data_IF_270324979969
#
_entry.id   IF_270324979969
#
_cell.length_a   1.000
_cell.length_b   1.000
_cell.length_c   1.000
_cell.angle_alpha   90.00
_cell.angle_beta   90.00
_cell.angle_gamma   90.00
#
_symmetry.space_group_name_H-M   'P 1'
#
loop_
_entity.id
_entity.type
_entity.pdbx_description
1 polymer ?
#
# COMPACT_ATOMS: atom_id res chain seq x y z
N UNK A 1 -16.43 9.90 -3.23
CA UNK A 1 -16.72 8.92 -3.04
C UNK A 1 -16.01 7.45 -3.74
N UNK A 2 -15.11 6.58 -2.76
CA UNK A 2 -14.48 5.11 -3.59
C UNK A 2 -15.59 4.73 -4.59
N UNK A 3 -15.02 4.10 -6.10
CA UNK A 3 -15.50 4.13 -7.07
C UNK A 3 -16.82 2.43 -6.35
N UNK A 4 -15.96 1.39 -5.40
CA UNK A 4 -16.37 0.35 -4.74
C UNK A 4 -17.30 0.83 -3.78
N UNK A 5 -18.04 1.47 -3.22
CA UNK A 5 -17.99 2.14 -1.76
C UNK A 5 -19.51 1.17 -1.23
N UNK A 6 -20.38 1.30 -2.60
CA UNK A 6 -21.51 0.62 -2.30
C UNK A 6 -21.37 -0.80 -2.79
N UNK A 7 -20.39 -1.70 -3.39
CA UNK A 7 -20.26 -3.11 -4.15
C UNK A 7 -20.23 -3.53 -2.72
N UNK A 8 -21.54 -4.66 -2.24
CA UNK A 8 -21.21 -5.17 -1.44
C UNK A 8 -20.35 -6.52 -1.33
N UNK A 9 -19.28 -6.45 -2.06
CA UNK A 9 -18.38 -7.58 -2.75
C UNK A 9 -16.85 -7.06 -2.10
N UNK A 10 -16.94 -5.36 -2.15
CA UNK A 10 -16.01 -4.72 -1.83
C UNK A 10 -16.37 -3.48 -0.31
N UNK A 11 -17.35 -3.41 0.14
CA UNK A 11 -17.80 -2.72 1.64
C UNK A 11 -17.92 -2.77 3.09
N UNK A 12 -17.29 -4.19 2.88
CA UNK A 12 -17.09 -4.93 4.22
C UNK A 12 -16.70 -4.02 5.31
N UNK A 13 -17.33 -3.12 6.47
CA UNK A 13 -16.41 -2.60 7.40
C UNK A 13 -14.95 -2.63 7.56
N UNK A 14 -14.78 -4.15 7.61
CA UNK A 14 -13.56 -4.41 8.50
C UNK A 14 -12.31 -4.89 6.55
N UNK A 15 -12.65 -4.83 5.85
CA UNK A 15 -11.93 -4.67 4.10
C UNK A 15 -11.21 -3.52 4.24
N UNK A 16 -10.15 -3.18 3.05
CA UNK A 16 -9.76 -2.27 2.91
C UNK A 16 -10.11 -1.62 1.47
N UNK A 17 -10.13 -0.40 1.66
CA UNK A 17 -10.95 0.56 0.33
C UNK A 17 -10.08 0.58 -0.82
N UNK A 18 -11.04 0.07 -1.72
CA UNK A 18 -10.75 0.04 -2.73
C UNK A 18 -11.20 0.51 -3.61
N UNK A 19 -11.07 0.84 -5.03
CA UNK A 19 -11.65 1.58 -6.39
C UNK A 19 -11.45 3.02 -5.84
N UNK A 20 -10.25 3.44 -5.20
CA UNK A 20 -9.30 4.76 -5.20
C UNK A 20 -8.61 5.05 -5.99
N UNK A 21 -8.85 6.83 -6.70
CA UNK A 21 -7.49 7.04 -7.23
C UNK A 21 -6.04 7.53 -6.09
N UNK A 22 -5.42 7.58 -6.70
CA UNK A 22 -3.82 8.33 -5.71
C UNK A 22 -4.75 9.82 -5.18
N UNK A 23 -5.14 10.56 -6.31
CA UNK A 23 -5.70 11.81 -5.77
C UNK A 23 -6.60 11.94 -4.51
N UNK A 24 -7.63 10.74 -4.54
CA UNK A 24 -8.41 10.73 -3.86
C UNK A 24 -7.92 10.35 -2.42
N UNK A 25 -7.01 9.66 -2.21
CA UNK A 25 -5.86 9.13 -1.34
C UNK A 25 -5.03 10.20 -0.33
N UNK A 26 -4.56 10.94 -1.04
CA UNK A 26 -3.86 12.41 -0.91
C UNK A 26 -5.36 12.93 -0.36
N UNK A 27 -6.12 13.09 -1.06
CA UNK A 27 -7.32 14.27 -0.38
C UNK A 27 -7.79 13.45 0.90
N UNK A 28 -8.44 12.33 1.14
CA UNK A 28 -8.72 11.67 2.33
C UNK A 28 -7.63 11.76 3.37
N UNK A 29 -5.97 11.97 3.10
CA UNK A 29 -4.83 12.12 4.12
C UNK A 29 -4.94 13.49 4.43
N UNK A 30 -4.84 14.58 3.28
CA UNK A 30 -5.37 16.12 4.02
C UNK A 30 -6.80 16.20 4.80
N UNK A 31 -7.46 15.13 4.94
CA UNK A 31 -8.78 15.58 5.50
C UNK A 31 -8.71 15.02 7.05
N UNK A 32 -8.17 13.84 7.22
CA UNK A 32 -7.71 13.18 8.25
C UNK A 32 -7.00 13.76 9.19
N UNK A 33 -6.07 14.76 8.23
CA UNK A 33 -5.21 15.50 8.93
C UNK A 33 -5.27 16.87 9.93
N UNK A 34 -6.60 17.41 8.73
CA UNK A 34 -7.66 18.75 9.39
C UNK A 34 -8.36 17.83 10.91
N UNK A 35 -9.01 16.92 10.64
CA UNK A 35 -9.78 16.24 11.91
C UNK A 35 -9.34 16.29 12.95
N UNK A 36 -7.49 15.40 12.86
CA UNK A 36 -7.13 15.13 13.72
C UNK A 36 -5.67 16.08 14.42
N UNK A 37 -5.85 16.95 13.64
CA UNK A 37 -3.98 18.17 14.31
C UNK A 37 -3.40 17.11 14.16
N UNK A 38 -3.07 15.87 13.30
CA UNK A 38 -1.85 15.19 13.20
C UNK A 38 -1.35 15.14 11.54
N UNK A 39 0.03 14.79 11.07
CA UNK A 39 0.59 14.79 9.58
C UNK A 39 -0.08 13.50 9.16
N UNK A 40 -0.46 13.27 8.64
CA UNK A 40 -1.80 11.90 7.58
C UNK A 40 -0.98 11.96 6.71
N UNK A 41 -0.47 10.93 6.26
CA UNK A 41 -0.21 11.37 4.32
C UNK A 41 0.18 9.61 4.10
N UNK A 42 0.12 9.73 2.31
CA UNK A 42 0.81 8.43 2.21
C UNK A 42 2.40 7.89 2.24
N UNK A 43 2.77 6.83 2.33
CA UNK A 43 4.29 6.27 2.69
C UNK A 43 5.11 6.75 1.08
N UNK A 44 6.38 7.36 1.21
CA UNK A 44 7.04 6.87 -0.27
C UNK A 44 7.06 5.87 -0.14
N UNK A 45 7.36 5.80 -1.17
CA UNK A 45 8.26 4.06 -1.59
C UNK A 45 8.80 3.43 -0.94
N UNK A 46 10.04 4.02 -0.64
CA UNK A 46 10.99 3.96 0.60
C UNK A 46 10.87 3.62 1.89
N UNK A 47 9.47 4.04 2.28
CA UNK A 47 8.99 4.29 3.41
C UNK A 47 8.70 3.12 3.55
N UNK A 48 7.72 2.78 2.57
CA UNK A 48 6.87 1.38 2.56
C UNK A 48 7.86 -0.13 2.24
N UNK A 49 8.54 0.11 1.28
CA UNK A 49 9.51 -1.19 1.68
C UNK A 49 10.77 -1.16 2.49
N UNK A 50 10.66 0.04 3.56
CA UNK A 50 11.67 -0.43 4.56
C UNK A 50 10.79 -1.07 5.51
N UNK A 51 9.59 -1.04 5.61
CA UNK A 51 8.26 -0.98 6.61
C UNK A 51 7.92 -2.84 5.96
N UNK A 52 7.77 -3.02 4.82
CA UNK A 52 7.80 -4.64 4.75
C UNK A 52 8.38 -5.45 4.59
N UNK A 53 10.11 -4.97 4.34
CA UNK A 53 10.64 -5.97 4.62
C UNK A 53 11.92 -6.27 5.89
N UNK A 54 11.35 -5.23 6.42
CA UNK A 54 12.38 -4.88 7.73
C UNK A 54 13.92 -4.57 7.94
N UNK A 55 14.92 -4.76 8.40
CA UNK A 55 16.08 -4.14 8.03
C UNK A 55 17.15 -5.25 7.68
N UNK A 56 16.49 -6.67 7.94
CA UNK A 56 16.90 -8.18 7.17
C UNK A 56 16.64 -8.05 6.02
N UNK A 57 15.95 -7.45 5.22
CA UNK A 57 15.52 -6.88 3.54
C UNK A 57 14.66 -8.28 3.34
N UNK A 58 13.88 -8.77 3.86
CA UNK A 58 12.84 -10.22 3.34
C UNK A 58 12.19 -9.74 2.41
N UNK A 59 12.39 -11.21 2.29
CA UNK A 59 11.24 -11.07 0.17
C UNK A 59 9.67 -10.94 0.94
N UNK A 60 9.30 -11.54 1.65
CA UNK A 60 8.04 -11.53 2.26
C UNK A 60 8.04 -10.75 3.84
N UNK A 61 6.60 -10.31 4.35
CA UNK A 61 6.56 -9.49 5.70
C UNK A 61 7.22 -10.75 6.60
N UNK A 62 6.99 -11.58 6.69
CA UNK A 62 7.41 -12.91 7.95
C UNK A 62 9.09 -13.86 7.48
N UNK A 63 9.06 -13.43 6.05
CA UNK A 63 10.71 -13.87 6.08
C UNK A 63 10.87 -13.97 4.54
N UNK A 64 11.73 -14.83 3.90
CA UNK A 64 12.05 -15.15 2.91
C UNK A 64 11.37 -16.54 1.92
N UNK A 65 10.32 -17.17 3.02
CA UNK A 65 9.60 -18.37 2.09
C UNK A 65 8.50 -18.26 1.90
N UNK A 66 7.76 -18.37 0.94
CA UNK A 66 6.22 -18.25 0.63
C UNK A 66 5.17 -19.38 1.26
N UNK A 67 4.73 -18.41 2.10
CA UNK A 67 3.26 -19.31 2.73
C UNK A 67 2.27 -18.63 2.05
N UNK A 68 1.48 -19.70 1.95
CA UNK A 68 0.05 -19.33 0.82
C UNK A 68 -0.96 -19.04 2.30
N UNK A 69 -0.69 -19.66 3.35
CA UNK A 69 -1.55 -19.33 4.97
C UNK A 69 -1.18 -18.14 5.48
N UNK A 70 -0.28 -17.05 4.81
CA UNK A 70 0.04 -15.96 5.19
C UNK A 70 -0.49 -14.24 4.90
N UNK A 71 -0.86 -14.83 3.69
CA UNK A 71 -1.41 -13.63 2.72
C UNK A 71 -2.70 -13.72 1.66
N UNK A 72 -2.95 -12.95 1.50
CA UNK A 72 -3.94 -12.85 0.15
C UNK A 72 -2.98 -12.45 -1.22
N UNK A 73 -3.20 -13.82 -1.98
CA UNK A 73 -2.68 -13.58 -3.48
C UNK A 73 -3.31 -14.31 -4.47
N UNK A 74 -2.97 -14.09 -5.76
CA UNK A 74 -3.88 -15.66 -6.62
C UNK A 74 -3.81 -17.01 -5.92
N UNK A 75 -2.34 -17.50 -5.40
CA UNK A 75 -2.33 -18.86 -5.00
C UNK A 75 -3.32 -18.95 -4.24
N UNK A 76 -3.74 -18.29 -2.94
CA UNK A 76 -4.39 -18.47 -1.83
C UNK A 76 -6.05 -18.99 -2.54
N UNK A 77 -6.12 -18.79 -3.95
CA UNK A 77 -7.42 -18.51 -4.35
C UNK A 77 -8.98 -17.93 -3.70
N UNK A 78 -8.67 -17.11 -3.08
CA UNK A 78 -9.86 -16.21 -2.69
C UNK A 78 -10.67 -15.32 -3.62
N UNK A 79 -9.55 -14.97 -4.67
CA UNK A 79 -10.56 -14.36 -5.56
C UNK A 79 -11.17 -12.57 -5.34
N UNK A 80 -10.88 -12.09 -4.11
CA UNK A 80 -11.55 -10.85 -3.60
C UNK A 80 -10.45 -10.31 -2.42
N UNK A 81 -11.01 -9.07 -2.31
CA UNK A 81 -9.89 -8.53 -0.86
C UNK A 81 -10.93 -9.37 0.15
N UNK A 82 -9.80 -9.70 1.41
CA UNK A 82 -10.04 -10.38 2.60
C UNK A 82 -10.11 -9.09 3.86
N UNK A 83 -11.07 -9.11 4.81
CA UNK A 83 -10.67 -8.19 5.89
C UNK A 83 -9.53 -8.14 6.50
N UNK A 84 -8.95 -6.91 7.25
CA UNK A 84 -7.99 -6.51 7.80
C UNK A 84 -7.79 -7.74 8.71
N UNK A 85 -6.12 -8.04 8.81
CA UNK A 85 -6.07 -8.90 10.00
C UNK A 85 -6.44 -10.18 10.24
N UNK A 86 -6.87 -10.91 9.14
CA UNK A 86 -7.84 -12.19 8.60
C UNK A 86 -5.77 -13.31 8.81
N UNK A 87 -5.09 -12.50 8.48
CA UNK A 87 -3.79 -13.68 8.41
C UNK A 87 -2.65 -13.10 9.08
N UNK A 88 -2.78 -13.08 10.77
CA UNK A 88 -2.39 -12.77 11.59
C UNK A 88 -0.57 -13.07 11.96
N UNK A 89 -0.15 -14.34 11.15
CA UNK A 89 0.66 -14.86 10.62
C UNK A 89 1.66 -14.39 9.83
N UNK A 90 1.41 -13.28 9.04
CA UNK A 90 1.48 -12.78 7.73
C UNK A 90 1.90 -11.26 8.07
N UNK A 91 1.98 -10.96 9.48
CA UNK A 91 2.44 -9.26 9.94
C UNK A 91 3.56 -9.35 9.96
N UNK A 92 3.92 -8.42 9.68
CA UNK A 92 5.70 -7.69 10.31
C UNK A 92 6.25 -7.87 11.60
N UNK A 93 7.43 -8.21 11.66
CA UNK A 93 8.03 -7.97 13.46
C UNK A 93 7.64 -7.03 13.95
N UNK A 94 6.47 -5.72 13.25
CA UNK A 94 6.80 -4.81 13.96
C UNK A 94 5.02 -4.42 14.11
N UNK A 95 4.45 -5.46 13.66
CA UNK A 95 2.80 -5.89 13.51
C UNK A 95 1.70 -5.00 12.53
N UNK A 96 2.87 -4.78 11.62
CA UNK A 96 2.56 -4.31 10.19
C UNK A 96 1.54 -5.63 8.98
N UNK A 97 0.01 -5.31 9.04
CA UNK A 97 -0.57 -6.21 8.80
C UNK A 97 -1.15 -6.19 7.50
N UNK A 98 -1.22 -7.05 6.48
CA UNK A 98 -1.47 -7.10 4.96
C UNK A 98 -0.81 -6.83 3.87
N UNK A 99 0.64 -6.09 4.58
CA UNK A 99 1.52 -5.71 3.77
C UNK A 99 2.58 -6.62 2.62
N UNK A 100 1.62 -7.37 2.60
CA UNK A 100 1.54 -8.41 1.62
C UNK A 100 0.63 -9.05 0.61
N UNK A 101 0.03 -8.71 -0.26
CA UNK A 101 -1.14 -8.98 -0.75
C UNK A 101 -2.29 -8.51 -0.45
N UNK A 102 -2.91 -8.96 -0.81
CA UNK A 102 -4.81 -8.10 -0.19
C UNK A 102 -4.64 -7.57 -1.60
N UNK A 103 -4.42 -6.02 -1.11
CA UNK A 103 -4.69 -4.97 -2.05
C UNK A 103 -3.26 -4.30 -2.78
N UNK A 104 -2.98 -3.86 -3.42
CA UNK A 104 -1.93 -3.01 -4.02
C UNK A 104 -2.11 -1.40 -3.11
N UNK A 105 -0.96 -1.30 -2.56
CA UNK A 105 -0.91 0.65 -2.00
C UNK A 105 -0.66 1.77 -2.90
N UNK A 106 -1.30 2.27 -2.55
CA UNK A 106 -0.68 3.95 -3.28
C UNK A 106 0.49 4.18 -2.29
N UNK A 107 1.83 4.74 -2.78
CA UNK A 107 2.62 5.28 -2.44
C UNK A 107 2.66 6.86 -3.17
N UNK A 108 2.99 8.06 -1.74
CA UNK A 108 3.40 9.39 -2.85
C UNK A 108 4.15 9.55 -4.00
N UNK A 109 5.66 8.73 -3.62
CA UNK A 109 6.18 8.20 -4.56
C UNK A 109 6.14 8.17 -6.02
N UNK A 110 6.73 8.94 -7.34
CA UNK A 110 6.65 9.00 -8.62
C UNK A 110 7.07 7.49 -9.19
N UNK A 111 6.63 7.37 -9.96
CA UNK A 111 7.30 5.63 -10.61
C UNK A 111 8.60 6.20 -11.69
N UNK A 112 9.79 5.69 -11.14
CA UNK A 112 10.74 6.10 -12.04
C UNK A 112 11.67 5.21 -12.29
N UNK A 113 12.36 4.55 -13.45
CA UNK A 113 13.32 3.79 -13.08
C UNK A 113 14.26 3.83 -12.53
N UNK A 114 15.00 2.30 -12.01
CA UNK A 114 16.14 2.11 -11.12
C UNK A 114 17.34 2.79 -11.80
N UNK A 115 18.62 3.66 -11.01
CA UNK A 115 18.67 3.51 -9.80
C UNK A 115 18.03 4.31 -9.02
N UNK A 116 17.32 4.28 -7.48
CA UNK A 116 17.19 5.23 -6.96
C UNK A 116 18.05 6.26 -6.62
N UNK A 117 17.43 7.61 -6.93
CA UNK A 117 18.52 8.82 -7.44
C UNK A 117 17.95 9.74 -5.68
N UNK A 118 18.59 9.87 -4.34
CA UNK A 118 18.22 10.97 -3.56
C UNK A 118 17.73 11.98 -4.31
N UNK A 119 17.40 12.54 -5.56
CA UNK A 119 16.40 13.84 -6.10
C UNK A 119 15.33 13.84 -5.53
N UNK A 120 15.14 14.81 -4.92
CA UNK A 120 13.43 15.23 -4.72
C UNK A 120 12.36 15.17 -5.61
N UNK A 121 12.91 14.96 -6.77
CA UNK A 121 12.12 14.83 -8.09
C UNK A 121 10.68 13.39 -8.35
N UNK A 122 11.33 12.22 -7.36
CA UNK A 122 10.04 10.90 -7.35
C UNK A 122 9.61 11.69 -6.36
N UNK A 123 9.81 12.57 -5.05
CA UNK A 123 8.67 12.98 -3.95
C UNK A 123 7.71 13.63 -4.69
N UNK A 124 8.01 14.16 -5.57
CA UNK A 124 7.55 15.72 -5.77
C UNK A 124 5.93 14.74 -6.05
N UNK A 125 5.07 15.57 -5.33
CA UNK A 125 3.52 15.02 -5.61
C UNK A 125 2.75 16.17 -6.56
N UNK A 126 3.29 17.18 -6.95
CA UNK A 126 2.60 18.11 -7.96
C UNK A 126 3.23 17.98 -9.18
N UNK A 127 3.56 16.61 -9.70
CA UNK A 127 4.21 16.04 -11.08
C UNK A 127 2.69 15.44 -11.39
N UNK A 128 1.69 16.53 -12.09
CA UNK A 128 0.51 15.70 -12.77
C UNK A 128 0.46 14.70 -13.54
N UNK A 129 1.78 14.63 -14.43
CA UNK A 129 1.29 13.65 -15.13
C UNK A 129 2.31 12.11 -14.91
N UNK A 130 3.31 12.17 -13.69
CA UNK A 130 3.62 10.96 -13.31
C UNK A 130 2.51 9.85 -12.77
N UNK A 131 3.17 8.69 -13.31
CA UNK A 131 2.26 7.58 -13.09
C UNK A 131 3.01 7.67 -11.25
N UNK A 132 2.30 6.86 -10.49
CA UNK A 132 2.44 6.55 -9.13
C UNK A 132 3.14 5.55 -8.50
N UNK A 133 4.30 5.14 -7.57
CA UNK A 133 4.12 3.33 -7.67
C UNK A 133 3.11 2.96 -6.78
N UNK A 134 2.70 1.93 -6.81
CA UNK A 134 2.12 1.28 -5.64
C UNK A 134 2.61 -0.08 -5.26
N UNK A 135 2.91 -0.75 -4.28
CA UNK A 135 3.55 -1.86 -3.75
C UNK A 135 2.72 -2.73 -2.88
N UNK A 136 3.13 -3.95 -2.93
CA UNK A 136 2.04 -5.27 -1.99
C UNK A 136 2.11 -6.25 -2.65
N UNK A 137 1.35 -5.90 -4.26
CA UNK A 137 0.68 -6.67 -4.42
C UNK A 137 -0.10 -7.10 -4.10
N UNK A 138 -1.34 -7.27 -4.78
CA UNK A 138 -2.79 -7.78 -4.44
C UNK A 138 -3.52 -9.32 -4.66
N UNK A 139 -4.50 -9.36 -4.16
CA UNK A 139 -5.37 -10.81 -4.14
C UNK A 139 -5.35 -11.42 -5.71
N UNK A 140 -5.00 -10.33 -6.55
CA UNK A 140 -4.82 -11.12 -7.75
C UNK A 140 -3.38 -11.39 -8.81
N UNK A 141 -2.65 -11.30 -7.90
CA UNK A 141 -0.84 -10.94 -7.78
C UNK A 141 -0.57 -12.40 -7.83
N UNK A 142 -0.02 -12.74 -8.67
CA UNK A 142 1.05 -14.09 -7.89
C UNK A 142 2.23 -13.64 -7.02
N UNK A 143 2.84 -14.94 -6.64
CA UNK A 143 3.45 -14.38 -4.96
C UNK A 143 4.95 -13.66 -5.33
N UNK A 144 5.26 -13.79 -6.46
CA UNK A 144 6.41 -12.81 -7.15
C UNK A 144 6.20 -11.73 -6.91
N UNK A 145 5.12 -11.39 -7.14
CA UNK A 145 4.63 -9.89 -7.46
C UNK A 145 4.41 -9.66 -5.81
N UNK A 146 4.18 -10.19 -5.43
CA UNK A 146 3.47 -9.61 -3.72
C UNK A 146 5.14 -9.38 -3.03
N UNK A 147 5.90 -9.93 -3.72
CA UNK A 147 7.24 -9.40 -2.81
C UNK A 147 7.82 -8.30 -2.38
N UNK A 148 8.39 -7.86 -0.89
CA UNK A 148 8.61 -6.22 -0.39
C UNK A 148 9.38 -5.57 -1.26
N UNK A 149 10.16 -6.27 -2.07
CA UNK A 149 10.79 -5.71 -3.20
C UNK A 149 9.90 -5.11 -4.54
N UNK A 150 8.97 -5.90 -4.48
CA UNK A 150 8.31 -5.93 -6.12
C UNK A 150 7.51 -4.18 -5.95
N UNK A 151 7.96 -3.77 -7.41
CA UNK A 151 6.74 -2.85 -7.83
C UNK A 151 6.26 -2.33 -9.14
N UNK A 152 5.19 -1.77 -8.89
CA UNK A 152 4.32 -1.17 -10.22
C UNK A 152 4.37 0.16 -10.09
N UNK A 153 3.48 0.43 -11.41
CA UNK A 153 3.17 2.31 -11.68
C UNK A 153 1.78 2.24 -11.96
N UNK A 154 0.94 2.91 -11.00
CA UNK A 154 -0.45 3.26 -11.42
C UNK A 154 -0.86 4.52 -12.03
N UNK A 155 -1.23 4.89 -13.25
CA UNK A 155 -2.11 5.86 -13.82
C UNK A 155 -3.37 6.86 -11.97
N UNK A 156 -2.47 8.08 -12.12
CA UNK A 156 -2.94 8.34 -10.61
C UNK A 156 -4.35 8.87 -10.70
N UNK A 157 -5.24 8.51 -11.51
CA UNK A 157 -6.58 8.75 -11.91
C UNK A 157 -7.33 7.73 -11.78
N UNK A 158 -6.52 6.38 -11.44
CA UNK A 158 -6.77 4.86 -12.23
C UNK A 158 -7.67 4.83 -11.41
N UNK A 159 -8.98 3.75 -11.14
CA UNK A 159 -9.66 2.65 -9.83
C UNK A 159 -9.15 1.79 -10.26
N UNK A 160 -9.32 0.70 -9.16
CA UNK A 160 -9.36 -0.88 -9.68
C UNK A 160 -9.12 -1.10 -8.03
N UNK A 161 -10.29 -2.77 -8.68
CA UNK A 161 -10.82 -3.25 -7.37
C UNK A 161 -9.92 -4.30 -6.76
N UNK A 162 -8.48 -4.16 -6.60
CA UNK A 162 -7.44 -4.17 -6.16
C UNK A 162 -6.70 -3.26 -5.92
N UNK A 163 -6.69 -2.12 -5.57
CA UNK A 163 -5.76 -1.10 -5.39
C UNK A 163 -6.27 -0.42 -4.10
N UNK A 164 -6.03 -0.12 -2.97
CA UNK A 164 -6.29 0.88 -1.85
C UNK A 164 -4.94 1.57 -1.44
N UNK A 165 -4.60 2.23 -0.29
CA UNK A 165 -4.03 3.09 0.54
C UNK A 165 -3.53 1.94 2.03
N UNK A 166 -2.52 2.82 2.32
CA UNK A 166 -2.01 2.82 3.32
C UNK A 166 -1.72 4.10 4.23
N UNK A 167 -1.96 4.56 5.25
CA UNK A 167 -1.41 6.01 5.46
C UNK A 167 -0.17 6.16 6.86
N UNK A 168 0.95 7.12 6.56
CA UNK A 168 1.31 7.08 7.61
C UNK A 168 1.16 8.59 8.60
N UNK A 169 1.32 7.98 10.16
CA UNK A 169 1.19 9.84 10.77
C UNK A 169 2.46 9.80 11.56
N UNK A 170 3.06 11.10 11.07
CA UNK A 170 3.93 11.71 11.28
C UNK A 170 3.75 12.19 12.52
N UNK A 171 4.47 11.03 13.63
CA UNK A 171 4.60 11.89 15.22
C UNK A 171 5.41 13.40 15.16
N UNK A 172 4.59 14.44 15.95
CA UNK A 172 5.00 15.52 16.31
C UNK A 172 6.46 15.36 16.82
N UNK A 173 6.90 14.00 17.83
CA UNK A 173 8.13 13.72 19.04
C UNK A 173 9.17 13.97 18.26
N UNK A 174 8.92 13.83 16.79
CA UNK A 174 10.37 13.96 15.84
C UNK A 174 10.85 15.77 15.37
N UNK A 175 10.07 16.55 16.14
CA UNK A 175 9.86 17.65 15.27
C UNK A 175 11.14 18.89 16.33
N UNK A 176 11.47 18.00 17.66
CA UNK A 176 12.80 18.56 18.84
C UNK A 176 13.86 18.69 18.05
#
# INVERSE_FOLDING_TARGET
>A
EPALWNDPAFNDATQPVVGVCWYEARAYCAWLSAQTGQDWRLPSEAEWEAAARGRAGHRYAWGDEFDAARCNVFETHVRRTTPVGVFPGGDTPEGLSEITGNVWEWTSSAYETYAYRADRRREDTDRADARRVVRGGSWNSYRVVARGACRDGGDPGARSDDVGLRLVCVSSILKR
#
